data_IF_513177266919
#
_entry.id   IF_513177266919
#
_cell.length_a   1.000
_cell.length_b   1.000
_cell.length_c   1.000
_cell.angle_alpha   90.00
_cell.angle_beta   90.00
_cell.angle_gamma   90.00
#
_symmetry.space_group_name_H-M   'P 1'
#
loop_
_entity.id
_entity.type
_entity.pdbx_description
1 polymer ?
#
# COMPACT_ATOMS: atom_id res chain seq x y z
N UNK A 1 -30.72 -43.18 -38.01
CA UNK A 1 -31.03 -43.29 -39.07
C UNK A 1 -29.84 -43.33 -39.43
N UNK A 2 -28.81 -42.20 -39.52
CA UNK A 2 -27.18 -42.43 -40.43
C UNK A 2 -26.75 -43.87 -40.74
N UNK A 3 -26.61 -44.31 -39.43
CA UNK A 3 -25.94 -45.34 -39.35
C UNK A 3 -26.44 -46.84 -39.58
N UNK A 4 -27.81 -46.65 -40.18
CA UNK A 4 -28.32 -47.40 -40.77
C UNK A 4 -28.35 -47.06 -42.44
N UNK A 5 -27.78 -46.48 -42.98
CA UNK A 5 -27.94 -46.38 -44.67
C UNK A 5 -29.42 -46.14 -44.70
N UNK A 6 -29.96 -45.37 -44.21
CA UNK A 6 -31.37 -44.94 -44.76
C UNK A 6 -31.75 -43.50 -45.07
N UNK A 7 -30.77 -42.83 -44.97
CA UNK A 7 -30.36 -41.34 -45.46
C UNK A 7 -29.16 -41.21 -46.36
N UNK A 8 -28.93 -41.00 -47.18
CA UNK A 8 -27.45 -39.90 -47.69
C UNK A 8 -27.12 -39.19 -47.06
N UNK A 9 -25.40 -39.18 -47.05
CA UNK A 9 -24.24 -38.64 -46.02
C UNK A 9 -24.82 -37.14 -46.10
N UNK A 10 -25.19 -36.56 -48.14
CA UNK A 10 -25.32 -35.55 -47.87
C UNK A 10 -26.57 -34.87 -47.26
N UNK A 11 -27.75 -35.25 -47.14
CA UNK A 11 -28.90 -35.11 -46.27
C UNK A 11 -28.94 -35.17 -44.72
N UNK A 12 -27.71 -35.66 -44.48
CA UNK A 12 -28.16 -35.76 -43.17
C UNK A 12 -26.76 -34.46 -42.54
N UNK A 13 -25.69 -34.07 -43.10
CA UNK A 13 -24.83 -33.43 -43.44
C UNK A 13 -25.54 -32.13 -43.37
N UNK A 14 -26.16 -31.91 -44.72
CA UNK A 14 -27.20 -30.74 -44.68
C UNK A 14 -28.08 -30.46 -43.47
N UNK A 15 -28.68 -31.36 -43.11
CA UNK A 15 -29.75 -31.14 -42.13
C UNK A 15 -28.81 -30.79 -40.89
N UNK A 16 -27.75 -31.61 -40.36
CA UNK A 16 -27.03 -30.89 -39.25
C UNK A 16 -26.51 -29.62 -39.32
N UNK A 17 -26.13 -29.04 -40.05
CA UNK A 17 -25.61 -27.92 -40.62
C UNK A 17 -26.79 -26.95 -40.43
N UNK A 18 -28.05 -27.23 -40.77
CA UNK A 18 -29.53 -26.61 -41.17
C UNK A 18 -29.85 -26.66 -39.32
N UNK A 19 -29.62 -27.57 -38.44
CA UNK A 19 -29.60 -27.50 -36.79
C UNK A 19 -29.14 -26.34 -36.23
N UNK A 20 -27.42 -26.32 -36.73
CA UNK A 20 -26.64 -25.97 -35.91
C UNK A 20 -27.19 -23.92 -36.08
N UNK A 21 -27.28 -23.45 -37.78
CA UNK A 21 -27.67 -22.51 -37.73
C UNK A 21 -28.69 -21.97 -36.97
N UNK A 22 -29.56 -22.74 -37.12
CA UNK A 22 -30.98 -22.06 -36.07
C UNK A 22 -31.30 -22.24 -34.75
N UNK A 23 -29.76 -23.24 -34.27
CA UNK A 23 -29.00 -23.17 -32.99
C UNK A 23 -28.56 -21.56 -32.63
N UNK A 24 -27.62 -21.59 -33.11
CA UNK A 24 -27.05 -19.93 -33.43
C UNK A 24 -28.31 -18.71 -33.17
N UNK A 25 -29.05 -18.85 -34.34
CA UNK A 25 -30.43 -18.02 -34.42
C UNK A 25 -30.88 -17.78 -33.16
N UNK A 26 -31.12 -18.86 -32.55
CA UNK A 26 -31.88 -19.11 -31.02
C UNK A 26 -31.06 -18.34 -29.69
N UNK A 27 -29.44 -18.58 -29.79
CA UNK A 27 -28.69 -18.20 -29.13
C UNK A 27 -28.75 -16.39 -29.22
N UNK A 28 -28.25 -16.23 -30.88
CA UNK A 28 -28.39 -14.77 -30.65
C UNK A 28 -29.74 -13.95 -30.52
N UNK A 29 -31.08 -14.60 -30.56
CA UNK A 29 -32.25 -14.01 -30.19
C UNK A 29 -31.97 -13.94 -28.47
N UNK A 30 -31.79 -15.02 -28.01
CA UNK A 30 -31.66 -14.93 -26.45
C UNK A 30 -30.70 -13.72 -25.97
N UNK A 31 -29.88 -13.49 -26.48
CA UNK A 31 -28.99 -12.63 -26.37
C UNK A 31 -29.45 -11.22 -26.28
N UNK A 32 -29.97 -10.99 -27.48
CA UNK A 32 -30.11 -9.81 -27.54
C UNK A 32 -31.75 -9.35 -26.85
N UNK A 33 -32.25 -10.35 -25.91
CA UNK A 33 -33.25 -10.42 -24.83
C UNK A 33 -32.96 -9.89 -23.45
N UNK A 34 -31.61 -10.53 -23.45
CA UNK A 34 -30.69 -10.22 -22.03
C UNK A 34 -30.22 -8.82 -22.29
N UNK A 35 -30.08 -8.56 -23.44
CA UNK A 35 -29.20 -7.09 -23.49
C UNK A 35 -30.43 -5.99 -23.06
N UNK A 36 -31.64 -6.29 -23.41
CA UNK A 36 -32.68 -5.73 -23.29
C UNK A 36 -32.64 -5.08 -21.41
N UNK A 37 -32.38 -5.75 -20.45
CA UNK A 37 -31.98 -5.79 -18.99
C UNK A 37 -31.18 -5.36 -18.93
N UNK A 38 -30.51 -3.69 -18.17
CA UNK A 38 -29.12 -3.30 -18.26
C UNK A 38 -29.23 -3.47 -16.48
N UNK A 39 -28.03 -4.82 -16.29
CA UNK A 39 -28.05 -4.89 -14.90
C UNK A 39 -26.80 -4.31 -14.16
N UNK A 40 -26.67 -3.99 -12.95
CA UNK A 40 -25.63 -3.88 -12.57
C UNK A 40 -24.51 -4.60 -12.27
N UNK A 41 -22.99 -4.77 -12.89
CA UNK A 41 -22.05 -5.67 -13.12
C UNK A 41 -21.77 -5.89 -11.27
N UNK A 42 -21.59 -5.14 -10.15
CA UNK A 42 -21.55 -4.99 -9.16
C UNK A 42 -22.01 -4.66 -8.20
N UNK A 43 -22.07 -5.19 -6.88
CA UNK A 43 -22.61 -5.03 -6.08
C UNK A 43 -22.06 -3.72 -5.45
N UNK A 44 -23.15 -2.94 -4.97
CA UNK A 44 -22.35 -1.14 -4.57
C UNK A 44 -23.31 -0.43 -4.42
N UNK A 45 -23.23 1.06 -4.30
CA UNK A 45 -24.42 1.90 -4.40
C UNK A 45 -24.37 2.85 -5.45
N UNK A 46 -25.57 3.64 -6.06
CA UNK A 46 -25.72 4.07 -7.22
C UNK A 46 -25.32 5.70 -6.47
N UNK A 47 -23.87 5.86 -6.88
CA UNK A 47 -23.74 7.17 -6.51
C UNK A 47 -23.93 8.83 -7.48
N UNK A 48 -23.89 8.37 -8.68
CA UNK A 48 -25.05 9.08 -10.06
C UNK A 48 -25.67 8.25 -10.64
N UNK A 49 -26.66 9.20 -11.17
CA UNK A 49 -27.50 8.39 -12.21
C UNK A 49 -27.38 9.50 -13.03
N UNK A 50 -27.32 9.28 -14.40
CA UNK A 50 -27.19 10.19 -16.16
C UNK A 50 -28.45 10.17 -16.54
N UNK A 51 -29.30 9.09 -16.15
CA UNK A 51 -30.48 8.66 -16.68
C UNK A 51 -31.69 8.67 -16.82
N UNK A 52 -32.92 9.23 -17.30
CA UNK A 52 -34.18 9.68 -16.47
C UNK A 52 -34.99 8.56 -17.23
N UNK A 53 -36.26 8.07 -16.71
CA UNK A 53 -37.36 7.62 -16.78
C UNK A 53 -38.38 8.09 -18.33
N UNK A 54 -38.51 7.30 -19.45
CA UNK A 54 -38.74 7.76 -20.80
C UNK A 54 -37.69 8.26 -21.23
N UNK A 55 -36.20 8.20 -20.95
CA UNK A 55 -35.36 8.31 -21.79
C UNK A 55 -34.94 7.16 -23.02
N UNK A 56 -35.02 7.05 -24.31
CA UNK A 56 -34.23 6.13 -25.03
C UNK A 56 -33.05 6.04 -24.93
N UNK A 57 -32.56 4.93 -24.82
CA UNK A 57 -31.58 4.07 -24.53
C UNK A 57 -31.01 3.37 -25.84
N UNK A 58 -29.60 3.76 -26.58
CA UNK A 58 -29.44 3.04 -27.42
C UNK A 58 -27.97 2.80 -27.73
N UNK A 59 -27.47 1.98 -28.24
CA UNK A 59 -25.92 1.84 -28.49
C UNK A 59 -25.33 2.85 -29.15
N UNK A 60 -25.68 4.06 -29.56
CA UNK A 60 -25.21 5.43 -30.02
C UNK A 60 -25.34 6.44 -28.39
N UNK A 61 -26.05 5.61 -27.50
CA UNK A 61 -25.96 6.71 -26.39
C UNK A 61 -24.34 6.60 -25.51
N UNK A 62 -24.00 8.05 -25.50
CA UNK A 62 -22.37 8.33 -25.30
C UNK A 62 -22.11 8.41 -24.02
N UNK A 63 -23.09 7.76 -22.89
CA UNK A 63 -22.88 8.02 -22.06
C UNK A 63 -23.57 7.01 -20.48
N UNK A 64 -22.58 6.71 -20.00
CA UNK A 64 -23.06 5.87 -18.87
C UNK A 64 -24.22 6.19 -18.07
N UNK A 65 -24.86 5.48 -17.70
CA UNK A 65 -26.33 5.42 -17.03
C UNK A 65 -26.17 5.71 -15.82
N UNK A 66 -25.31 4.71 -14.96
CA UNK A 66 -25.28 4.67 -13.74
C UNK A 66 -24.09 4.96 -13.44
N UNK A 67 -23.05 5.71 -12.55
CA UNK A 67 -21.84 5.55 -11.69
C UNK A 67 -22.38 4.18 -10.51
N UNK A 68 -21.75 3.33 -10.31
CA UNK A 68 -21.82 2.60 -9.25
C UNK A 68 -20.53 2.50 -8.52
N UNK A 69 -20.99 2.46 -7.15
CA UNK A 69 -19.37 2.61 -6.05
C UNK A 69 -19.42 1.65 -4.92
N UNK A 70 -18.44 0.25 -4.96
CA UNK A 70 -18.01 0.12 -3.72
C UNK A 70 -18.21 0.61 -2.26
N UNK A 71 -18.83 0.13 -1.38
CA UNK A 71 -18.43 0.99 -0.03
C UNK A 71 -18.13 0.41 0.87
N UNK A 72 -18.02 -1.36 0.43
CA UNK A 72 -17.00 -1.62 1.37
C UNK A 72 -15.48 -1.69 1.80
N UNK A 73 -15.13 -1.73 0.54
CA UNK A 73 -13.74 -1.50 -0.22
C UNK A 73 -13.43 -0.36 -0.49
N UNK A 74 -12.24 -0.02 -0.23
CA UNK A 74 -11.97 1.39 -0.92
C UNK A 74 -10.55 1.02 -1.15
N UNK A 75 -9.99 1.83 -2.29
CA UNK A 75 -8.39 2.17 -2.81
C UNK A 75 -8.29 3.20 -2.38
N UNK A 76 -6.98 3.88 -1.42
CA UNK A 76 -6.22 5.06 -1.28
C UNK A 76 -4.80 4.73 -2.59
N UNK A 77 -5.19 5.71 -3.20
CA UNK A 77 -4.12 6.11 -3.85
C UNK A 77 -2.79 7.10 -3.57
N UNK A 78 -1.82 6.42 -3.49
CA UNK A 78 -0.64 6.95 -3.02
C UNK A 78 0.74 7.62 -4.10
N UNK A 79 1.42 8.30 -4.27
CA UNK A 79 2.43 8.79 -5.37
C UNK A 79 3.45 8.90 -4.32
N UNK A 80 4.68 7.48 -4.89
CA UNK A 80 6.15 7.58 -3.73
C UNK A 80 6.66 8.09 -4.74
N UNK A 81 7.81 9.03 -3.89
CA UNK A 81 8.86 9.24 -4.80
C UNK A 81 9.72 8.09 -5.16
N UNK A 82 10.56 8.43 -6.09
CA UNK A 82 11.26 6.80 -6.39
C UNK A 82 12.22 6.34 -5.36
N UNK A 83 13.06 7.14 -4.87
CA UNK A 83 13.44 6.73 -3.82
C UNK A 83 13.39 5.60 -2.61
N UNK A 84 11.89 6.17 -2.75
CA UNK A 84 11.02 5.09 -1.24
C UNK A 84 10.40 3.81 -2.42
N UNK A 85 10.42 3.76 -3.63
CA UNK A 85 9.67 2.35 -4.37
C UNK A 85 10.30 1.46 -4.20
N UNK A 86 12.16 1.57 -3.80
CA UNK A 86 12.78 0.56 -3.42
C UNK A 86 12.46 -0.68 -2.34
N UNK A 87 11.94 0.29 -1.33
CA UNK A 87 11.46 -0.10 0.11
C UNK A 87 9.62 -0.92 0.26
N UNK A 88 9.29 -0.19 -1.15
CA UNK A 88 7.50 -0.28 -1.37
C UNK A 88 7.21 -1.62 -1.35
N UNK A 89 6.68 -2.30 -0.82
CA UNK A 89 5.94 -3.84 -1.34
C UNK A 89 4.63 -4.07 -1.07
N UNK A 90 4.23 -5.25 -1.73
CA UNK A 90 3.01 -5.35 -1.73
C UNK A 90 2.89 -5.69 -0.12
N UNK A 91 1.61 -5.74 0.50
CA UNK A 91 1.32 -6.58 2.05
C UNK A 91 1.95 -5.38 3.30
N UNK A 92 3.22 -4.58 3.22
CA UNK A 92 3.11 -4.02 3.95
C UNK A 92 2.06 -3.00 4.48
N UNK A 93 2.24 -2.63 5.50
CA UNK A 93 0.92 -1.97 6.36
C UNK A 93 0.88 -0.48 6.31
N UNK A 94 -0.10 0.15 6.65
CA UNK A 94 0.09 1.75 5.99
C UNK A 94 -1.04 1.67 7.73
N UNK A 95 -1.02 3.33 8.08
CA UNK A 95 -2.25 4.00 8.49
C UNK A 95 -2.32 5.12 7.57
N UNK A 96 -3.67 5.05 7.75
CA UNK A 96 -4.40 6.76 7.30
C UNK A 96 -4.87 7.57 8.17
N UNK A 97 -4.99 8.45 8.09
CA UNK A 97 -5.54 9.63 9.01
C UNK A 97 -6.47 10.32 7.93
N UNK A 98 -7.26 10.66 8.46
CA UNK A 98 -8.51 11.44 7.77
C UNK A 98 -8.92 12.54 8.75
N UNK A 99 -9.59 13.93 8.25
CA UNK A 99 -9.85 14.51 9.59
C UNK A 99 -11.27 14.32 9.89
N UNK A 100 -11.32 14.08 11.20
CA UNK A 100 -12.65 13.79 12.18
C UNK A 100 -12.80 12.77 12.15
N UNK A 101 -12.04 11.55 11.86
CA UNK A 101 -12.48 10.31 11.18
C UNK A 101 -11.03 9.47 12.44
N UNK A 102 -10.78 8.31 13.40
CA UNK A 102 -10.11 7.75 13.76
C UNK A 102 -9.06 6.87 12.66
N UNK A 103 -7.74 6.47 13.15
CA UNK A 103 -6.90 6.12 12.50
C UNK A 103 -7.55 5.34 11.63
N UNK A 104 -6.95 4.73 10.32
CA UNK A 104 -7.63 3.62 9.46
C UNK A 104 -6.48 2.73 9.19
N UNK A 105 -6.46 1.58 9.14
CA UNK A 105 -5.64 0.29 8.95
C UNK A 105 -5.85 0.47 7.31
N UNK A 106 -4.57 0.42 6.79
CA UNK A 106 -4.78 -0.22 5.06
C UNK A 106 -3.47 -1.29 5.04
N UNK A 107 -3.42 -1.41 4.21
CA UNK A 107 -2.55 -2.49 3.49
C UNK A 107 -2.21 -2.08 1.89
N UNK A 108 -0.74 -2.33 1.48
CA UNK A 108 0.03 -1.57 -0.03
C UNK A 108 -0.92 -3.16 -0.81
N UNK A 109 -1.73 -2.57 -1.45
CA UNK A 109 -2.11 -4.03 -2.16
C UNK A 109 -1.09 -3.80 -3.40
N UNK A 110 -1.13 -3.01 -4.33
CA UNK A 110 -0.08 -2.38 -5.14
C UNK A 110 1.26 -1.72 -5.36
N UNK A 111 2.01 -1.71 -6.09
CA UNK A 111 3.00 -0.73 -6.27
C UNK A 111 3.24 -0.86 -7.98
N UNK A 112 3.03 0.44 -8.61
CA UNK A 112 3.12 0.37 -10.31
C UNK A 112 4.55 -0.07 -10.39
N UNK A 113 5.01 -0.53 -11.55
CA UNK A 113 5.82 -1.35 -12.46
C UNK A 113 6.56 0.14 -13.27
N UNK A 114 5.83 1.02 -12.93
CA UNK A 114 6.60 2.50 -13.82
C UNK A 114 6.45 3.63 -12.99
N UNK A 115 7.56 4.21 -13.31
CA UNK A 115 7.98 5.53 -12.77
C UNK A 115 7.03 6.83 -13.63
N UNK A 116 6.31 7.18 -13.13
CA UNK A 116 5.64 9.05 -13.82
C UNK A 116 6.84 9.56 -14.07
N UNK A 117 7.57 9.36 -15.70
CA UNK A 117 8.74 10.90 -16.00
C UNK A 117 8.37 11.88 -15.65
N UNK A 118 6.87 12.48 -15.76
CA UNK A 118 6.71 13.87 -15.47
C UNK A 118 6.54 13.88 -13.76
N UNK A 119 6.19 13.29 -12.96
CA UNK A 119 6.40 13.47 -11.33
C UNK A 119 7.59 13.00 -10.86
N UNK A 120 8.15 11.98 -11.44
CA UNK A 120 9.29 11.25 -10.57
C UNK A 120 8.99 10.18 -9.86
N UNK A 121 7.63 9.84 -9.69
CA UNK A 121 6.62 9.48 -8.62
C UNK A 121 6.45 7.76 -9.66
N UNK A 122 5.93 6.82 -7.89
CA UNK A 122 5.17 5.69 -8.49
C UNK A 122 4.03 5.55 -7.91
N UNK A 123 3.05 5.03 -9.04
CA UNK A 123 1.79 5.25 -8.32
C UNK A 123 1.52 3.68 -7.36
N UNK A 124 1.43 4.03 -6.11
CA UNK A 124 0.93 3.15 -4.98
C UNK A 124 -0.65 2.74 -4.65
N UNK A 125 -0.82 1.50 -4.88
CA UNK A 125 -2.68 1.74 -4.24
C UNK A 125 -2.69 0.86 -2.67
N UNK A 126 -3.12 1.24 -1.80
CA UNK A 126 -3.54 0.94 -1.09
C UNK A 126 -5.14 0.09 -0.21
N UNK A 127 -5.52 -0.75 -0.23
CA UNK A 127 -6.49 -1.26 -0.19
C UNK A 127 -6.97 -1.05 1.94
N UNK A 128 -8.32 -0.67 2.04
CA UNK A 128 -8.57 -0.01 3.13
C UNK A 128 -10.09 -0.58 3.12
N UNK A 129 -10.02 -1.73 4.39
CA UNK A 129 -11.45 -2.65 4.92
C UNK A 129 -12.34 -0.97 5.22
N UNK A 130 -13.60 -0.61 4.70
CA UNK A 130 -14.12 0.01 4.88
C UNK A 130 -15.75 -0.70 5.48
N UNK A 131 -15.60 -1.39 6.29
CA UNK A 131 -16.97 -2.27 6.71
C UNK A 131 -17.86 -1.13 7.40
N UNK A 132 -17.25 -0.68 8.01
CA UNK A 132 -18.11 0.63 9.19
C UNK A 132 -18.76 1.43 8.08
N UNK A 133 -18.31 1.54 6.58
CA UNK A 133 -18.96 2.58 6.11
C UNK A 133 -18.92 4.18 6.31
N UNK A 134 -17.48 4.43 7.25
CA UNK A 134 -17.40 5.85 7.37
C UNK A 134 -16.42 6.23 6.66
N UNK A 135 -16.07 6.06 5.41
CA UNK A 135 -15.51 6.40 4.71
C UNK A 135 -15.82 6.29 3.33
N UNK A 136 -15.83 7.51 2.56
CA UNK A 136 -16.47 8.03 1.20
C UNK A 136 -15.57 7.66 0.21
N UNK A 137 -15.74 7.64 -0.97
CA UNK A 137 -14.37 7.96 -1.92
C UNK A 137 -14.69 8.99 -2.31
N UNK A 138 -13.30 9.47 -2.63
CA UNK A 138 -12.84 11.21 -2.81
C UNK A 138 -12.49 11.95 -1.59
N UNK A 139 -12.72 11.12 -0.52
CA UNK A 139 -12.34 11.79 0.57
C UNK A 139 -9.90 12.09 0.53
N UNK A 140 -9.57 13.14 1.20
CA UNK A 140 -8.23 13.02 1.39
C UNK A 140 -8.43 12.30 2.67
N UNK A 141 -6.74 11.71 2.42
CA UNK A 141 -6.34 11.41 3.69
C UNK A 141 -4.64 11.77 4.13
N UNK A 142 -3.85 11.73 5.02
CA UNK A 142 -2.41 11.53 5.48
C UNK A 142 -2.28 10.23 5.35
N UNK A 143 -1.04 9.59 4.78
CA UNK A 143 -0.63 8.25 4.36
C UNK A 143 0.86 8.00 4.81
N UNK A 144 0.42 6.98 6.11
CA UNK A 144 2.05 6.83 6.71
C UNK A 144 2.43 5.23 6.10
N UNK A 145 2.82 4.75 5.54
CA UNK A 145 3.44 3.68 5.19
C UNK A 145 4.55 2.85 5.91
N UNK A 146 4.50 2.20 6.72
CA UNK A 146 5.32 1.00 7.40
C UNK A 146 6.70 0.52 6.32
N UNK A 147 7.27 0.54 5.95
CA UNK A 147 8.41 0.05 4.99
C UNK A 147 9.17 -0.89 5.65
N UNK A 148 9.66 -0.88 7.09
CA UNK A 148 10.39 -1.58 7.57
C UNK A 148 10.11 -1.62 9.27
N UNK A 149 10.43 -2.90 9.85
CA UNK A 149 10.05 -2.69 11.06
C UNK A 149 11.40 -3.73 12.17
N UNK A 150 12.02 -2.69 12.56
CA UNK A 150 13.24 -3.50 13.98
C UNK A 150 12.75 -3.53 15.03
N UNK A 151 12.74 -4.91 15.34
CA UNK A 151 12.25 -4.85 16.75
C UNK A 151 12.79 -5.11 17.80
N UNK A 152 14.39 -5.26 17.63
CA UNK A 152 15.99 -5.77 18.30
C UNK A 152 16.54 -3.83 17.80
N UNK A 153 16.34 -2.98 17.47
CA UNK A 153 16.66 -2.05 16.98
C UNK A 153 17.64 -1.14 18.62
N UNK A 154 19.10 -1.04 18.32
CA UNK A 154 19.43 0.10 19.55
C UNK A 154 19.73 1.36 18.91
N UNK A 155 18.87 2.01 19.64
CA UNK A 155 18.60 3.31 19.79
C UNK A 155 19.36 3.76 21.25
N UNK A 156 19.55 5.40 20.28
CA UNK A 156 20.38 6.28 21.08
C UNK A 156 19.93 7.39 20.73
N UNK A 157 19.60 8.17 22.02
CA UNK A 157 18.75 10.02 21.38
C UNK A 157 20.57 10.82 20.76
N UNK A 158 19.14 11.64 19.59
CA UNK A 158 20.30 12.26 18.56
C UNK A 158 21.53 12.94 19.29
N UNK A 159 20.72 13.97 20.79
CA UNK A 159 22.08 14.32 21.46
C UNK A 159 23.32 13.61 21.75
N UNK A 160 23.14 12.24 21.64
CA UNK A 160 24.08 11.24 22.14
C UNK A 160 25.60 11.32 21.64
N UNK A 161 25.03 11.53 19.90
CA UNK A 161 26.12 11.37 18.79
C UNK A 161 27.35 12.59 18.85
N UNK A 162 28.45 12.16 18.41
CA UNK A 162 29.46 13.31 18.50
C UNK A 162 30.42 13.07 16.82
N UNK A 163 30.73 14.12 16.65
CA UNK A 163 31.33 13.61 15.08
C UNK A 163 33.05 13.52 15.87
N UNK A 164 33.40 12.27 15.48
CA UNK A 164 34.50 11.68 15.74
C UNK A 164 35.83 11.41 14.77
N UNK A 165 36.49 12.44 14.81
CA UNK A 165 37.60 12.42 13.37
C UNK A 165 36.71 12.30 12.26
N UNK A 166 35.90 13.25 11.96
CA UNK A 166 34.42 13.39 10.92
C UNK A 166 33.68 12.16 10.81
N UNK A 167 33.85 11.14 11.86
CA UNK A 167 33.35 9.90 11.84
C UNK A 167 31.66 10.10 13.11
N UNK A 168 30.65 9.51 12.69
CA UNK A 168 29.81 9.60 13.96
C UNK A 168 30.83 8.35 15.15
N UNK A 169 29.95 9.31 16.32
CA UNK A 169 30.27 8.57 17.08
C UNK A 169 30.23 8.87 18.68
N UNK A 170 29.82 8.42 19.79
CA UNK A 170 29.44 8.22 21.06
C UNK A 170 30.38 8.13 22.39
N UNK A 171 30.31 8.67 23.26
CA UNK A 171 31.04 8.18 24.34
C UNK A 171 30.04 7.13 25.32
N UNK A 172 31.13 6.08 25.52
CA UNK A 172 30.35 5.07 26.29
C UNK A 172 31.20 4.88 28.16
N UNK A 173 30.81 4.63 28.55
CA UNK A 173 31.23 4.07 30.06
C UNK A 173 31.52 2.71 30.01
N UNK A 174 32.67 2.65 30.44
CA UNK A 174 33.55 1.30 30.23
C UNK A 174 33.63 0.77 32.25
N UNK A 175 33.72 -0.41 32.18
CA UNK A 175 33.27 -1.05 33.56
C UNK A 175 34.00 -0.50 34.89
N UNK A 176 35.19 0.55 34.61
CA UNK A 176 35.87 1.39 35.77
C UNK A 176 35.18 2.69 35.68
N UNK A 177 33.96 2.90 35.23
CA UNK A 177 33.34 4.90 35.00
C UNK A 177 34.51 5.31 34.09
N UNK A 178 34.97 5.39 33.66
CA UNK A 178 35.57 6.27 32.46
C UNK A 178 35.04 5.99 31.06
N UNK A 179 35.73 7.42 30.73
CA UNK A 179 34.63 7.21 29.58
C UNK A 179 35.67 6.90 28.33
N UNK A 180 35.35 6.02 27.18
CA UNK A 180 35.57 5.63 26.31
C UNK A 180 34.94 6.22 24.81
N UNK A 181 35.88 6.69 24.18
CA UNK A 181 35.04 6.98 22.64
C UNK A 181 34.93 6.23 21.17
N UNK A 182 33.75 5.96 21.00
CA UNK A 182 34.01 5.15 19.99
C UNK A 182 33.06 5.23 19.31
N UNK A 183 33.83 5.12 17.61
CA UNK A 183 32.77 5.56 16.77
C UNK A 183 31.41 4.74 16.18
N UNK A 184 30.35 4.77 15.51
CA UNK A 184 29.13 4.16 15.75
C UNK A 184 28.97 4.24 14.22
N UNK A 185 28.44 3.20 12.75
CA UNK A 185 27.42 2.83 12.37
C UNK A 185 26.34 3.52 12.87
N UNK A 186 25.37 4.41 11.46
CA UNK A 186 24.38 4.87 11.85
C UNK A 186 23.46 4.13 11.35
N UNK A 187 22.11 3.58 11.29
CA UNK A 187 20.73 3.08 10.82
C UNK A 187 20.11 4.30 11.01
N UNK A 188 18.20 4.26 10.83
CA UNK A 188 17.10 4.53 10.88
C UNK A 188 17.82 5.66 11.77
N UNK A 189 17.23 6.70 11.64
CA UNK A 189 16.25 8.09 12.39
C UNK A 189 14.99 8.21 12.18
N UNK A 190 14.59 8.63 13.49
CA UNK A 190 13.27 8.56 13.81
C UNK A 190 13.13 10.06 15.06
N UNK A 191 12.30 10.99 14.72
CA UNK A 191 12.14 12.11 16.12
C UNK A 191 13.86 12.28 16.62
N UNK A 192 13.34 11.92 17.48
CA UNK A 192 14.83 12.74 18.53
C UNK A 192 16.10 11.65 18.75
N UNK A 193 15.60 9.97 17.89
CA UNK A 193 16.02 8.92 18.69
C UNK A 193 17.34 8.23 16.95
N UNK A 194 18.41 7.88 17.26
CA UNK A 194 18.72 7.51 15.61
C UNK A 194 19.66 5.61 16.39
N UNK A 195 19.10 4.97 15.25
CA UNK A 195 19.60 3.37 15.35
C UNK A 195 21.03 2.99 15.16
N UNK A 196 21.58 2.65 16.26
CA UNK A 196 22.97 2.30 15.59
C UNK A 196 23.06 1.10 15.57
N UNK A 197 23.73 -0.02 14.48
CA UNK A 197 23.95 -0.62 13.73
C UNK A 197 25.07 -1.70 14.03
N UNK A 198 26.00 -0.49 14.74
CA UNK A 198 27.65 -0.97 15.12
C UNK A 198 28.32 -0.09 16.26
N UNK A 199 29.19 -0.72 16.72
CA UNK A 199 30.01 0.29 17.83
C UNK A 199 29.42 0.13 19.35
N UNK A 200 28.28 -0.23 19.45
CA UNK A 200 27.60 0.37 20.73
C UNK A 200 27.09 -1.60 21.05
N UNK A 201 26.80 -1.96 22.30
CA UNK A 201 26.37 -3.18 22.62
C UNK A 201 25.00 -2.91 23.51
N UNK A 202 23.87 -4.01 23.65
CA UNK A 202 22.53 -4.07 24.63
C UNK A 202 23.32 -3.73 25.77
N UNK A 203 22.81 -2.69 26.83
CA UNK A 203 23.07 -2.40 28.03
C UNK A 203 24.25 -1.50 28.80
N UNK A 204 25.25 -1.00 27.11
CA UNK A 204 26.35 0.01 27.50
C UNK A 204 25.60 1.14 27.80
N UNK A 205 25.84 1.93 28.40
CA UNK A 205 25.58 3.63 29.39
C UNK A 205 26.53 4.42 28.30
N UNK A 206 25.31 4.90 27.80
CA UNK A 206 26.02 6.10 26.60
C UNK A 206 25.71 7.58 27.33
N UNK A 207 26.58 8.45 27.16
CA UNK A 207 26.90 10.03 27.55
C UNK A 207 25.82 11.02 26.90
N UNK A 208 24.99 11.04 27.66
CA UNK A 208 23.52 12.01 26.60
C UNK A 208 23.72 13.36 26.98
N UNK A 209 24.91 13.52 27.87
CA UNK A 209 24.63 15.19 28.19
C UNK A 209 26.50 15.33 28.82
N UNK A 210 26.88 16.66 28.85
CA UNK A 210 28.05 17.13 29.01
C UNK A 210 29.11 16.45 28.33
N UNK A 211 28.92 16.24 27.13
CA UNK A 211 30.26 16.02 26.33
C UNK A 211 31.32 17.31 26.01
N UNK A 212 30.87 18.10 25.98
CA UNK A 212 32.24 19.23 26.35
C UNK A 212 33.09 18.99 27.17
N UNK A 213 32.45 18.90 28.15
CA UNK A 213 33.55 19.00 29.47
C UNK A 213 34.45 17.27 29.64
N UNK A 214 34.23 16.36 28.97
CA UNK A 214 34.76 14.66 28.91
C UNK A 214 35.80 14.73 28.50
N UNK A 215 36.91 14.44 28.50
CA UNK A 215 38.22 13.89 27.64
C UNK A 215 38.50 12.62 28.07
N UNK A 216 38.84 11.89 27.13
CA UNK A 216 39.09 10.35 26.92
C UNK A 216 40.03 10.10 28.14
N UNK A 217 39.31 8.78 28.24
CA UNK A 217 39.89 8.10 30.33
C UNK A 217 39.08 8.71 31.49
N UNK A 218 38.70 10.15 31.03
CA UNK A 218 37.94 10.90 32.44
C UNK A 218 37.29 10.05 33.21
N UNK A 219 37.54 10.19 34.47
CA UNK A 219 36.67 9.08 35.83
C UNK A 219 35.59 10.02 35.80
N UNK A 220 34.27 9.48 35.67
CA UNK A 220 32.94 9.92 35.98
C UNK A 220 32.02 9.40 36.82
N UNK A 221 30.91 10.39 37.38
CA UNK A 221 30.14 10.05 38.02
C UNK A 221 28.73 10.02 37.86
N UNK A 222 28.20 9.30 37.42
CA UNK A 222 26.57 9.02 36.85
C UNK A 222 25.91 9.82 38.13
N UNK A 223 25.15 10.88 37.12
CA UNK A 223 23.96 11.69 37.65
C UNK A 223 22.63 11.57 37.69
N UNK A 224 22.58 10.52 36.61
CA UNK A 224 21.43 10.28 36.62
C UNK A 224 20.84 9.22 35.21
N UNK A 225 20.36 8.06 35.18
CA UNK A 225 20.25 7.19 34.24
C UNK A 225 19.11 6.77 33.47
N UNK A 226 18.41 7.02 32.28
CA UNK A 226 17.01 7.09 31.58
C UNK A 226 17.18 5.35 30.39
N UNK A 227 16.39 4.66 30.58
CA UNK A 227 16.46 3.63 29.37
C UNK A 227 15.74 4.64 28.43
N UNK A 228 15.98 4.15 26.75
CA UNK A 228 15.57 4.21 25.69
C UNK A 228 15.32 3.18 25.24
#
# INVERSE_FOLDING_TARGET
>A
MHQRKLVSTDVYEKLKWQVAAMQAAVELAELNLRETEIRAPISGVVARRYVKAGQLVNQLTPHSLFHLVTETELEAVVHLPEQQVLQAKAGQEAVLSFAGVPEVKAAVSRVAPVVDASSGTVRTTLLIDNSSRQLKAGMFSQVEIKFDTRDSALLVPKRALLTLDNLPGVLVLDAESRIVRRQVTLGYTADNVVEILTGVEAGEQVVVAGHAALKEQSLVKVVSEREF
#
